data_IF_522794836960
#
_entry.id   IF_522794836960
#
_cell.length_a   1.000
_cell.length_b   1.000
_cell.length_c   1.000
_cell.angle_alpha   90.00
_cell.angle_beta   90.00
_cell.angle_gamma   90.00
#
_symmetry.space_group_name_H-M   'P 1'
#
loop_
_entity.id
_entity.type
_entity.pdbx_description
1 polymer ?
#
# COMPACT_ATOMS: atom_id res chain seq x y z
N UNK A 1 33.25 38.56 -27.02
CA UNK A 1 32.86 38.08 -26.62
C UNK A 1 32.91 37.61 -25.55
N UNK A 2 31.92 37.03 -25.62
CA UNK A 2 32.22 36.26 -24.64
C UNK A 2 31.85 36.02 -24.22
N UNK A 3 31.20 35.11 -23.67
CA UNK A 3 31.23 35.07 -22.90
C UNK A 3 30.69 34.25 -22.54
N UNK A 4 30.23 33.34 -21.60
CA UNK A 4 29.82 32.90 -21.71
C UNK A 4 29.89 32.52 -20.47
N UNK A 5 29.97 32.01 -19.89
CA UNK A 5 28.86 31.62 -19.20
C UNK A 5 28.48 31.14 -18.53
N UNK A 6 28.35 30.29 -17.78
CA UNK A 6 28.26 29.80 -17.70
C UNK A 6 28.00 29.60 -16.82
N UNK A 7 27.77 29.02 -16.45
CA UNK A 7 26.98 28.33 -15.42
C UNK A 7 26.72 27.77 -14.61
N UNK A 8 26.44 26.90 -14.84
CA UNK A 8 26.28 26.14 -13.87
C UNK A 8 26.64 25.41 -12.76
N UNK A 9 26.43 25.28 -12.40
CA UNK A 9 26.68 25.14 -11.40
C UNK A 9 25.84 24.63 -10.07
N UNK A 10 24.84 24.58 -10.54
CA UNK A 10 23.61 24.33 -9.84
C UNK A 10 23.98 22.60 -9.52
N UNK A 11 24.00 22.12 -9.93
CA UNK A 11 23.99 20.67 -9.63
C UNK A 11 24.55 20.22 -8.54
N UNK A 12 26.22 21.02 -8.15
CA UNK A 12 26.60 20.38 -6.88
C UNK A 12 25.53 20.31 -5.66
N UNK A 13 24.46 21.02 -5.33
CA UNK A 13 23.56 20.81 -4.55
C UNK A 13 23.28 20.11 -3.95
N UNK A 14 22.85 19.14 -4.91
CA UNK A 14 21.78 18.04 -4.95
C UNK A 14 22.65 16.99 -3.73
N UNK A 15 23.83 16.99 -3.95
CA UNK A 15 24.54 15.77 -3.12
C UNK A 15 24.92 15.44 -2.08
N UNK A 16 24.64 17.15 -1.32
CA UNK A 16 24.43 16.88 -0.29
C UNK A 16 23.18 16.78 1.00
N UNK A 17 22.25 16.54 0.00
CA UNK A 17 21.35 15.50 0.60
C UNK A 17 21.56 14.13 0.90
N UNK A 18 22.33 13.62 0.18
CA UNK A 18 22.26 12.02 0.20
C UNK A 18 23.07 11.68 1.64
N UNK A 19 23.23 12.79 1.80
CA UNK A 19 23.70 12.08 3.30
C UNK A 19 22.96 11.60 4.44
N UNK A 20 22.05 11.71 4.08
CA UNK A 20 21.06 10.53 5.01
C UNK A 20 21.05 11.51 6.26
N UNK A 21 20.91 12.65 6.82
CA UNK A 21 20.85 13.38 7.49
C UNK A 21 19.15 13.70 7.91
N UNK A 22 18.82 13.69 9.32
CA UNK A 22 17.74 14.28 9.39
C UNK A 22 16.99 14.87 8.90
N UNK A 23 15.82 15.02 8.55
CA UNK A 23 15.23 16.34 7.87
C UNK A 23 14.38 17.24 8.39
N UNK A 24 14.80 17.94 8.12
CA UNK A 24 14.35 19.44 8.30
C UNK A 24 12.97 19.87 8.24
N UNK A 25 12.25 19.85 7.21
CA UNK A 25 10.94 19.46 6.53
C UNK A 25 10.54 17.97 6.55
N UNK A 26 9.30 17.75 6.65
CA UNK A 26 8.75 16.88 5.87
C UNK A 26 7.96 16.86 4.82
N UNK A 27 8.36 15.85 3.67
CA UNK A 27 7.98 15.73 2.55
C UNK A 27 6.95 15.91 2.37
N UNK A 28 5.90 16.32 1.50
CA UNK A 28 4.81 16.17 1.28
C UNK A 28 4.20 14.70 1.13
N UNK A 29 3.55 13.77 1.53
CA UNK A 29 3.10 12.25 1.73
C UNK A 29 2.13 12.02 1.85
N UNK A 30 1.74 10.67 2.04
CA UNK A 30 0.69 10.01 2.66
C UNK A 30 1.23 9.00 3.40
N UNK A 31 0.55 8.99 4.63
CA UNK A 31 1.13 8.10 5.45
C UNK A 31 0.74 6.66 5.78
N UNK A 32 1.86 5.72 5.81
CA UNK A 32 1.31 4.32 6.23
C UNK A 32 -0.09 4.19 7.10
N UNK A 33 -0.23 5.11 8.43
CA UNK A 33 -1.18 5.26 9.40
C UNK A 33 -2.69 5.76 8.33
N UNK A 34 -2.27 6.23 7.32
CA UNK A 34 -3.26 6.51 6.49
C UNK A 34 -3.90 5.18 5.69
N UNK A 35 -3.18 4.16 5.44
CA UNK A 35 -3.72 2.90 5.12
C UNK A 35 -3.93 2.06 5.82
N UNK A 36 -3.10 1.46 6.63
CA UNK A 36 -2.88 0.52 7.55
C UNK A 36 -4.29 0.81 8.77
N UNK A 37 -5.09 -0.36 8.82
CA UNK A 37 -6.08 -0.70 9.46
C UNK A 37 -7.26 0.14 9.00
N UNK A 38 -7.43 1.01 7.49
CA UNK A 38 -8.39 1.80 6.85
C UNK A 38 -9.10 0.79 6.31
N UNK A 39 -10.22 0.89 6.32
CA UNK A 39 -11.52 0.46 5.26
C UNK A 39 -10.97 0.13 4.20
N UNK A 40 -11.18 -0.28 2.89
CA UNK A 40 -11.20 -0.11 1.55
C UNK A 40 -12.99 -0.66 1.21
N UNK A 41 -13.40 0.16 0.42
CA UNK A 41 -14.58 0.37 -0.66
C UNK A 41 -14.84 0.30 -1.59
N UNK A 42 -15.63 -0.51 -2.11
CA UNK A 42 -15.78 -0.38 -3.52
C UNK A 42 -16.75 0.56 -4.34
N UNK A 43 -16.96 0.65 -5.59
CA UNK A 43 -17.17 2.39 -6.18
C UNK A 43 -18.20 2.32 -5.52
N UNK A 44 -19.24 1.91 -5.24
CA UNK A 44 -20.68 1.58 -4.66
C UNK A 44 -20.65 2.11 -2.87
N UNK A 45 -19.76 2.19 -2.74
CA UNK A 45 -19.34 2.43 -1.47
C UNK A 45 -19.33 1.59 -0.17
N UNK A 46 -19.48 0.42 -0.60
CA UNK A 46 -19.73 -0.95 0.23
C UNK A 46 -18.60 -1.04 0.55
N UNK A 47 -17.84 -1.46 1.54
CA UNK A 47 -16.92 -1.90 2.77
C UNK A 47 -16.56 -3.27 1.72
N UNK A 48 -15.48 -3.46 1.53
CA UNK A 48 -15.34 -5.00 1.22
C UNK A 48 -13.78 -5.13 1.72
N UNK A 49 -13.26 -4.74 2.37
CA UNK A 49 -12.28 -5.25 3.38
C UNK A 49 -11.64 -3.78 4.35
N UNK A 50 -10.39 -4.88 5.10
CA UNK A 50 -9.64 -3.88 5.57
C UNK A 50 -8.36 -3.94 5.72
N UNK A 51 -7.30 -2.82 5.37
CA UNK A 51 -5.97 -3.08 4.88
C UNK A 51 -5.18 -3.74 6.41
N UNK A 52 -5.16 -4.68 6.43
CA UNK A 52 -3.85 -5.49 7.34
C UNK A 52 -2.20 -5.34 7.35
N UNK A 53 -1.80 -5.04 5.94
CA UNK A 53 -0.32 -5.09 6.07
C UNK A 53 -0.20 -4.08 5.43
N UNK A 54 0.82 -3.78 4.97
CA UNK A 54 1.55 -2.90 3.88
C UNK A 54 2.67 -3.62 3.68
N UNK A 55 2.74 -3.79 2.35
CA UNK A 55 4.29 -5.06 1.83
C UNK A 55 4.82 -4.10 1.36
N UNK A 56 6.32 -3.97 1.78
CA UNK A 56 7.67 -2.96 1.09
C UNK A 56 8.38 -3.63 0.25
N UNK A 57 8.84 -3.41 -0.83
CA UNK A 57 9.19 -4.35 -1.60
C UNK A 57 10.92 -4.75 -1.53
N UNK A 58 11.32 -5.21 -2.12
CA UNK A 58 13.11 -4.80 -1.51
C UNK A 58 13.94 -3.42 -1.97
N UNK A 59 13.22 -3.05 -3.03
CA UNK A 59 13.90 -1.75 -3.48
C UNK A 59 12.62 -0.52 -2.62
N UNK A 60 12.60 -0.93 -1.56
CA UNK A 60 11.76 0.02 -0.98
C UNK A 60 10.46 0.78 -0.99
N UNK A 61 9.88 0.52 -1.84
CA UNK A 61 8.66 0.83 -2.51
C UNK A 61 7.16 -0.26 -2.19
N UNK A 62 6.51 0.16 -1.68
CA UNK A 62 4.93 -0.24 -1.56
C UNK A 62 4.43 -0.95 -2.54
N UNK A 63 4.35 -2.47 -2.56
CA UNK A 63 4.53 -2.85 -3.76
C UNK A 63 2.83 -3.62 -3.11
N UNK A 64 2.30 -3.90 -2.46
CA UNK A 64 0.90 -4.75 -2.40
C UNK A 64 0.37 -4.44 -0.86
N UNK A 65 -0.99 -4.43 -0.71
CA UNK A 65 -1.40 -4.45 0.67
C UNK A 65 -2.23 -5.91 0.86
N UNK A 66 -2.08 -6.26 2.16
CA UNK A 66 -3.36 -7.43 2.41
C UNK A 66 -4.16 -6.83 3.06
N UNK A 67 -5.49 -7.43 2.53
CA UNK A 67 -6.64 -6.91 3.05
C UNK A 67 -7.32 -7.96 3.33
N UNK A 68 -7.61 -7.78 4.80
CA UNK A 68 -8.61 -8.87 5.29
C UNK A 68 -10.28 -8.86 4.90
N UNK A 69 -11.00 -9.56 4.51
CA UNK A 69 -11.96 -9.70 3.87
C UNK A 69 -12.82 -10.58 4.63
N UNK A 70 -14.26 -10.09 4.86
CA UNK A 70 -14.50 -10.47 6.08
C UNK A 70 -16.03 -10.68 5.80
N UNK A 71 -16.84 -11.37 6.83
CA UNK A 71 -18.59 -11.13 6.92
C UNK A 71 -18.91 -12.38 6.15
N UNK A 72 -18.57 -13.67 5.76
CA UNK A 72 -19.06 -14.41 4.87
C UNK A 72 -19.84 -15.15 5.83
N UNK A 73 -20.90 -15.61 5.63
CA UNK A 73 -21.48 -16.32 6.28
C UNK A 73 -21.00 -17.71 6.54
N UNK A 74 -20.47 -17.69 7.93
CA UNK A 74 -19.96 -19.27 8.37
C UNK A 74 -18.20 -19.64 8.04
N UNK A 75 -17.53 -18.23 7.26
CA UNK A 75 -16.39 -18.34 6.13
C UNK A 75 -15.39 -17.80 7.27
N UNK A 76 -15.69 -16.58 8.08
CA UNK A 76 -14.92 -15.80 8.64
C UNK A 76 -13.97 -14.89 7.84
N UNK A 77 -12.75 -14.21 8.27
CA UNK A 77 -12.23 -13.77 7.84
C UNK A 77 -11.24 -14.21 6.47
N UNK A 78 -10.81 -13.90 5.52
CA UNK A 78 -9.84 -14.29 4.81
C UNK A 78 -8.61 -12.98 4.19
N UNK A 79 -7.46 -12.96 4.46
CA UNK A 79 -6.34 -12.22 4.33
C UNK A 79 -6.02 -12.41 2.67
N UNK A 80 -6.32 -11.57 1.48
CA UNK A 80 -6.13 -11.29 0.31
C UNK A 80 -4.87 -10.69 0.13
N UNK A 81 -3.96 -11.14 -1.11
CA UNK A 81 -2.95 -9.64 -1.01
C UNK A 81 -3.22 -9.47 -2.30
N UNK A 82 -3.02 -7.64 -2.51
CA UNK A 82 -3.91 -6.64 -3.48
C UNK A 82 -2.61 -5.56 -4.21
N UNK A 83 -2.26 -5.40 -5.50
CA UNK A 83 -1.29 -4.72 -5.60
C UNK A 83 -1.67 -3.20 -4.70
N UNK A 84 -0.39 -2.52 -4.66
CA UNK A 84 -0.63 -0.93 -4.48
C UNK A 84 -1.47 -0.36 -4.84
N UNK A 85 -1.01 -0.23 -6.30
CA UNK A 85 -1.98 0.62 -7.43
C UNK A 85 -3.24 0.13 -7.42
N UNK A 86 -3.94 -1.15 -6.63
CA UNK A 86 -5.29 -1.01 -6.97
C UNK A 86 -5.90 -0.43 -5.93
N UNK A 87 -5.62 0.00 -4.97
CA UNK A 87 -6.45 0.96 -3.61
C UNK A 87 -6.12 2.43 -4.55
N UNK A 88 -7.07 2.94 -4.44
CA UNK A 88 -6.64 4.17 -4.75
C UNK A 88 -7.60 5.29 -3.50
N UNK A 89 -6.44 6.18 -2.88
CA UNK A 89 -7.12 7.05 -1.57
C UNK A 89 -7.02 8.73 -2.20
N UNK A 90 -8.20 9.27 -1.64
CA UNK A 90 -8.37 10.51 -2.01
C UNK A 90 -8.82 10.95 -0.65
N UNK A 91 -9.21 12.40 -0.47
CA UNK A 91 -10.16 12.72 0.68
C UNK A 91 -11.21 13.27 0.53
N UNK A 92 -11.97 12.83 1.56
CA UNK A 92 -13.24 12.91 1.51
C UNK A 92 -13.77 13.58 2.84
N UNK A 93 -14.26 14.29 3.37
CA UNK A 93 -15.29 14.99 4.37
C UNK A 93 -13.66 14.94 5.36
N UNK A 94 -12.61 15.62 4.81
CA UNK A 94 -11.56 15.82 5.51
C UNK A 94 -10.81 13.94 6.02
N UNK A 95 -11.24 13.39 6.03
CA UNK A 95 -10.49 11.77 5.88
C UNK A 95 -10.12 11.18 4.81
N UNK A 96 -9.07 10.50 4.81
CA UNK A 96 -8.51 9.58 3.90
C UNK A 96 -9.43 8.48 3.92
N UNK A 97 -10.14 8.24 2.56
CA UNK A 97 -10.61 7.21 2.06
C UNK A 97 -10.07 6.74 0.74
N UNK A 98 -10.62 4.90 1.17
CA UNK A 98 -9.52 4.11 0.54
C UNK A 98 -10.85 3.49 -0.76
N UNK A 99 -10.29 3.61 -1.77
CA UNK A 99 -11.35 2.42 -2.88
C UNK A 99 -10.25 1.78 -3.86
N UNK A 100 -11.62 0.25 -4.27
CA UNK A 100 -10.95 -0.60 -4.83
C UNK A 100 -11.66 -0.44 -5.80
N UNK A 101 -11.49 -1.11 -7.31
CA UNK A 101 -12.80 -1.29 -8.46
C UNK A 101 -12.40 -3.29 -7.86
N UNK A 102 -13.32 -3.47 -6.99
CA UNK A 102 -13.29 -4.65 -7.53
C UNK A 102 -14.11 -5.09 -6.50
N UNK A 103 -15.11 -5.94 -6.81
CA UNK A 103 -16.16 -5.95 -5.63
C UNK A 103 -15.81 -7.28 -4.75
N UNK A 104 -16.74 -7.72 -3.74
CA UNK A 104 -16.79 -8.92 -2.47
C UNK A 104 -16.40 -10.20 -3.00
N UNK A 105 -16.96 -10.33 -4.20
CA UNK A 105 -16.79 -11.80 -4.77
C UNK A 105 -15.67 -12.19 -5.18
N UNK A 106 -15.00 -10.79 -6.42
CA UNK A 106 -13.55 -11.21 -6.31
C UNK A 106 -12.67 -11.49 -5.22
N UNK A 107 -12.90 -10.45 -4.57
CA UNK A 107 -11.82 -11.17 -3.20
C UNK A 107 -11.90 -12.42 -2.17
N UNK A 108 -13.42 -12.53 -2.57
CA UNK A 108 -13.99 -13.93 -1.72
C UNK A 108 -13.36 -14.82 -2.47
N UNK A 109 -12.78 -14.92 -3.60
CA UNK A 109 -12.63 -15.96 -5.11
C UNK A 109 -11.04 -16.11 -4.91
N UNK A 110 -10.38 -14.35 -4.15
CA UNK A 110 -8.49 -15.04 -4.39
C UNK A 110 -8.39 -15.57 -3.43
N UNK A 111 -7.17 -16.27 -3.71
CA UNK A 111 -6.21 -16.92 -3.10
C UNK A 111 -6.11 -16.47 -1.54
N UNK A 112 -6.43 -16.72 -0.52
CA UNK A 112 -6.40 -16.89 1.17
C UNK A 112 -4.76 -16.37 0.88
N UNK A 113 -4.27 -15.78 2.23
CA UNK A 113 -2.65 -15.69 2.25
C UNK A 113 -2.52 -15.79 4.11
N UNK A 114 -1.59 -16.11 4.41
CA UNK A 114 -0.97 -16.15 5.95
C UNK A 114 -0.06 -15.69 6.49
N UNK A 115 0.18 -15.43 7.00
CA UNK A 115 1.69 -15.01 7.74
C UNK A 115 3.07 -16.22 8.13
N UNK A 116 3.97 -16.00 7.59
CA UNK A 116 4.94 -17.26 7.73
C UNK A 116 6.00 -16.63 8.89
N UNK A 117 5.52 -16.41 9.89
CA UNK A 117 6.67 -16.34 11.06
C UNK A 117 8.20 -16.99 10.95
N UNK A 118 7.88 -17.95 10.45
CA UNK A 118 9.47 -18.62 10.44
C UNK A 118 9.98 -17.48 9.57
N UNK A 119 9.60 -17.38 8.38
CA UNK A 119 10.50 -16.90 7.44
C UNK A 119 9.75 -15.49 7.18
N UNK A 120 9.39 -14.56 7.84
CA UNK A 120 8.69 -13.41 7.90
C UNK A 120 7.90 -12.33 6.88
N UNK A 121 7.46 -13.34 5.99
CA UNK A 121 7.06 -12.89 4.67
C UNK A 121 5.20 -13.68 4.52
N UNK A 122 4.86 -12.95 3.86
CA UNK A 122 3.30 -13.16 3.24
C UNK A 122 3.24 -14.35 2.66
N UNK A 123 2.24 -15.65 2.91
CA UNK A 123 2.63 -16.79 1.64
C UNK A 123 1.26 -17.25 1.38
N UNK A 124 0.91 -17.30 0.66
CA UNK A 124 -0.45 -18.56 -0.07
C UNK A 124 -0.76 -19.43 0.86
N UNK A 125 -2.17 -19.35 1.50
CA UNK A 125 -2.19 -20.06 2.63
C UNK A 125 -2.98 -21.55 1.83
N UNK A 126 -2.00 -22.30 1.68
CA UNK A 126 -2.29 -23.66 1.51
C UNK A 126 -3.98 -24.53 1.96
N UNK A 127 -4.28 -24.03 3.12
CA UNK A 127 -5.49 -24.64 3.62
C UNK A 127 -6.67 -24.47 2.99
N UNK A 128 -6.35 -23.12 1.77
CA UNK A 128 -7.81 -22.97 1.25
C UNK A 128 -7.88 -23.64 0.15
N UNK A 129 -7.12 -24.40 -0.56
CA UNK A 129 -6.74 -24.83 -1.70
C UNK A 129 -6.96 -26.79 -1.41
N UNK A 130 -7.53 -27.17 -0.41
CA UNK A 130 -7.23 -28.42 0.06
C UNK A 130 -9.22 -28.31 -0.42
N UNK A 131 -9.67 -27.73 -1.30
CA UNK A 131 -11.29 -27.88 -1.37
C UNK A 131 -11.66 -28.48 -1.68
#
# INVERSE_FOLDING_TARGET
MRKTILIMAAAALISSAAFGKVLTTVPEAVTVTDYYKQNVYDPSDKKIGEIKDVLIGSDGKIVAFIVEVGGFIGAGAKDVAVPFTDVKGAKKNDKWYLTMNADKDELKNAPGMTYDRTNTKWVPDNKGNKG
#
